data_IF_148270757002
#
_entry.id   IF_148270757002
#
_cell.length_a   1.000
_cell.length_b   1.000
_cell.length_c   1.000
_cell.angle_alpha   90.00
_cell.angle_beta   90.00
_cell.angle_gamma   90.00
#
_symmetry.space_group_name_H-M   'P 1'
#
loop_
_entity.id
_entity.type
_entity.pdbx_description
1 polymer ?
#
# COMPACT_ATOMS: atom_id res chain seq x y z
N UNK A 1 11.17 0.65 -2.08
CA UNK A 1 9.72 0.34 -2.58
C UNK A 1 9.52 1.58 -3.03
N UNK A 2 8.53 1.50 -4.53
CA UNK A 2 7.36 2.67 -4.75
C UNK A 2 6.57 2.31 -4.58
N UNK A 3 5.52 3.92 -3.49
CA UNK A 3 4.10 3.90 -3.12
C UNK A 3 3.70 3.61 -4.28
N UNK A 4 3.82 3.98 -5.41
CA UNK A 4 2.87 4.06 -6.55
C UNK A 4 2.62 2.91 -6.94
N UNK A 5 3.93 1.51 -6.72
CA UNK A 5 3.78 -0.05 -7.34
C UNK A 5 2.78 -0.23 -6.38
N UNK A 6 2.85 0.09 -5.07
CA UNK A 6 2.19 -0.92 -4.04
C UNK A 6 0.13 -0.16 -4.28
N UNK A 7 0.07 0.76 -4.46
CA UNK A 7 -1.28 1.47 -5.38
C UNK A 7 -1.57 0.71 -6.10
N UNK A 8 -0.92 0.67 -7.37
CA UNK A 8 -1.22 0.04 -8.43
C UNK A 8 -1.58 -1.41 -8.30
N UNK A 9 -0.83 -2.28 -8.00
CA UNK A 9 -0.99 -3.60 -7.71
C UNK A 9 -2.48 -4.04 -6.48
N UNK A 10 -2.68 -3.15 -5.76
CA UNK A 10 -4.19 -3.01 -4.71
C UNK A 10 -5.18 -2.56 -5.88
N UNK A 11 -5.14 -2.03 -6.42
CA UNK A 11 -5.95 -1.15 -7.65
C UNK A 11 -6.82 -2.20 -8.05
N UNK A 12 -5.60 -3.13 -8.79
CA UNK A 12 -5.86 -4.00 -9.37
C UNK A 12 -6.40 -5.24 -9.24
N UNK A 13 -5.76 -5.48 -7.59
CA UNK A 13 -6.23 -6.69 -6.96
C UNK A 13 -8.41 -6.38 -6.57
N UNK A 14 -8.18 -5.25 -6.52
CA UNK A 14 -9.34 -5.33 -6.26
C UNK A 14 -10.60 -4.84 -7.11
N UNK A 15 -10.12 -4.30 -8.00
CA UNK A 15 -10.57 -4.41 -9.77
C UNK A 15 -11.18 -5.54 -9.92
N UNK A 16 -10.15 -6.63 -9.61
CA UNK A 16 -10.53 -8.08 -10.46
C UNK A 16 -10.98 -9.47 -9.60
N UNK A 17 -10.79 -8.91 -7.70
CA UNK A 17 -11.23 -9.89 -7.37
C UNK A 17 -12.43 -9.53 -6.18
N UNK A 18 -12.46 -7.95 -5.49
CA UNK A 18 -13.31 -7.45 -4.73
C UNK A 18 -14.12 -6.84 -5.44
N UNK A 19 -14.38 -6.22 -6.66
CA UNK A 19 -15.19 -5.61 -6.86
C UNK A 19 -15.05 -5.53 -8.57
N UNK A 20 -15.71 -5.65 -9.13
CA UNK A 20 -15.55 -5.67 -10.60
C UNK A 20 -16.44 -4.80 -11.14
N UNK A 21 -17.22 -4.07 -10.21
CA UNK A 21 -17.71 -2.31 -10.51
C UNK A 21 -16.09 -1.50 -10.44
N UNK A 22 -15.23 -1.76 -9.71
CA UNK A 22 -13.97 -0.82 -9.81
C UNK A 22 -13.40 -0.37 -10.94
N UNK A 23 -13.66 -1.67 -11.65
CA UNK A 23 -12.59 -1.99 -13.29
C UNK A 23 -12.58 -0.53 -14.02
N UNK A 24 -13.92 -0.31 -14.33
CA UNK A 24 -14.79 1.38 -14.80
C UNK A 24 -14.03 2.41 -14.16
N UNK A 25 -14.37 2.44 -13.14
CA UNK A 25 -13.52 3.60 -11.92
C UNK A 25 -11.87 3.72 -12.56
N UNK A 26 -11.67 3.03 -12.61
CA UNK A 26 -10.10 2.69 -12.45
C UNK A 26 -9.44 3.31 -13.18
N UNK A 27 -10.18 3.23 -15.05
CA UNK A 27 -9.88 3.50 -16.17
C UNK A 27 -10.05 5.11 -15.85
N UNK A 28 -10.37 5.82 -14.86
CA UNK A 28 -10.87 7.15 -14.96
C UNK A 28 -9.84 7.84 -13.57
N UNK A 29 -9.24 7.05 -12.83
CA UNK A 29 -7.82 7.46 -12.19
C UNK A 29 -6.97 7.66 -12.50
N UNK A 30 -6.17 8.96 -12.68
CA UNK A 30 -4.87 9.56 -13.12
C UNK A 30 -4.20 9.24 -11.52
N UNK A 31 -3.26 8.67 -11.50
CA UNK A 31 -2.02 8.42 -10.39
C UNK A 31 -0.97 9.55 -10.91
N UNK A 32 -0.58 10.44 -9.93
CA UNK A 32 0.03 11.41 -10.34
C UNK A 32 1.31 11.19 -9.75
N UNK A 33 2.52 10.80 -10.71
CA UNK A 33 4.01 10.48 -9.97
C UNK A 33 4.64 11.90 -9.26
N UNK A 34 4.06 12.28 -8.33
CA UNK A 34 4.85 13.20 -7.43
C UNK A 34 5.48 13.22 -6.16
N UNK A 35 6.89 13.36 -5.78
CA UNK A 35 7.42 12.98 -4.79
C UNK A 35 7.31 13.90 -3.76
N UNK A 36 6.65 13.86 -2.73
CA UNK A 36 5.84 14.97 -1.78
C UNK A 36 5.95 14.40 -0.36
N UNK A 37 6.16 14.85 0.42
CA UNK A 37 6.10 14.33 1.80
C UNK A 37 4.75 14.29 2.46
N UNK A 38 4.53 13.23 3.31
CA UNK A 38 3.53 13.24 3.21
C UNK A 38 2.30 14.54 4.23
N UNK A 39 3.28 15.27 5.07
CA UNK A 39 2.54 16.10 5.73
C UNK A 39 2.49 17.65 4.61
N UNK A 40 3.13 17.86 3.65
CA UNK A 40 2.98 18.73 3.02
C UNK A 40 1.95 18.55 1.95
N UNK A 41 1.67 17.15 1.78
CA UNK A 41 0.26 16.45 0.94
C UNK A 41 -0.84 16.71 1.45
N UNK A 42 -0.83 16.89 3.19
CA UNK A 42 -2.06 16.52 4.66
C UNK A 42 -2.05 18.34 4.37
N UNK A 43 -0.98 19.27 4.96
CA UNK A 43 -1.80 20.67 4.37
C UNK A 43 -2.02 21.28 3.21
N UNK A 44 -1.75 21.01 2.16
CA UNK A 44 -2.12 21.03 0.77
C UNK A 44 -3.87 20.34 0.63
N UNK A 45 -3.87 19.39 1.04
CA UNK A 45 -5.09 19.08 0.97
C UNK A 45 -6.48 19.47 2.09
N UNK A 46 -5.63 19.91 3.20
CA UNK A 46 -6.28 20.69 4.41
C UNK A 46 -6.78 22.44 3.77
N UNK A 47 -5.75 22.87 2.97
CA UNK A 47 -6.28 24.36 2.32
C UNK A 47 -7.38 24.21 1.55
N UNK A 48 -8.17 24.52 2.03
CA UNK A 48 -10.03 25.18 1.80
C UNK A 48 -9.74 25.80 0.55
N UNK A 49 -9.01 26.52 0.19
CA UNK A 49 -8.75 27.63 -1.04
C UNK A 49 -8.45 26.47 -2.08
N UNK A 50 -7.77 25.86 -1.85
CA UNK A 50 -7.49 25.03 -3.06
C UNK A 50 -8.24 23.89 -3.27
N UNK A 51 -8.87 23.57 -1.86
CA UNK A 51 -9.69 22.23 -2.03
C UNK A 51 -10.96 22.49 -2.75
N UNK A 52 -11.14 23.53 -2.82
CA UNK A 52 -12.95 23.86 -3.53
C UNK A 52 -12.44 24.48 -4.46
N UNK A 53 -11.17 24.62 -5.34
CA UNK A 53 -10.94 25.65 -6.55
C UNK A 53 -10.32 24.93 -7.13
N UNK A 54 -9.39 24.18 -7.73
CA UNK A 54 -8.79 23.95 -8.27
C UNK A 54 -8.30 21.81 -8.34
N UNK A 55 -7.82 21.60 -6.93
CA UNK A 55 -7.63 20.15 -6.64
C UNK A 55 -8.62 19.19 -5.88
N UNK A 56 -9.72 19.21 -6.51
CA UNK A 56 -10.70 17.70 -6.10
C UNK A 56 -9.87 16.37 -6.61
N UNK A 57 -9.10 16.26 -5.95
CA UNK A 57 -8.18 14.99 -6.35
C UNK A 57 -8.44 14.16 -4.91
N UNK A 58 -7.98 12.54 -5.10
CA UNK A 58 -7.96 11.88 -3.89
C UNK A 58 -6.44 11.93 -3.63
N UNK A 59 -5.94 12.19 -2.08
CA UNK A 59 -4.77 11.86 -1.66
C UNK A 59 -4.32 10.63 -1.29
N UNK A 60 -3.54 9.53 -1.02
CA UNK A 60 -3.37 8.35 -0.81
C UNK A 60 -2.16 8.27 -0.07
N UNK A 61 -2.17 8.37 1.36
CA UNK A 61 -1.02 8.49 2.53
C UNK A 61 -0.40 7.25 2.68
N UNK A 62 0.96 6.42 3.23
CA UNK A 62 1.02 5.61 3.65
C UNK A 62 0.28 5.20 4.53
N UNK A 63 0.51 3.86 4.68
CA UNK A 63 -0.25 3.13 5.74
C UNK A 63 -0.26 3.34 7.11
N UNK A 64 1.07 4.39 7.65
CA UNK A 64 0.92 4.79 8.86
C UNK A 64 0.53 6.21 8.91
N UNK A 65 -0.32 7.16 8.09
CA UNK A 65 -0.92 8.10 8.29
C UNK A 65 -2.76 7.47 8.74
N UNK A 66 -2.92 9.11 8.94
CA UNK A 66 -4.46 8.83 9.02
C UNK A 66 -5.51 9.18 8.11
N UNK A 67 -6.19 8.61 7.77
CA UNK A 67 -7.40 9.06 6.62
C UNK A 67 -7.92 9.93 7.53
N UNK A 68 -8.44 11.14 6.28
CA UNK A 68 -8.96 12.28 6.17
C UNK A 68 -10.21 12.29 4.98
N UNK A 69 -11.90 11.94 5.27
CA UNK A 69 -12.55 11.77 4.30
C UNK A 69 -13.38 12.81 4.33
N UNK A 70 -13.36 13.90 5.01
CA UNK A 70 -12.99 15.46 4.61
C UNK A 70 -12.39 16.00 3.62
N UNK A 71 -11.40 15.85 3.79
CA UNK A 71 -10.55 16.38 2.70
C UNK A 71 -10.16 15.19 1.73
N UNK A 72 -11.03 14.29 1.19
CA UNK A 72 -10.57 12.82 0.06
C UNK A 72 -9.25 12.47 1.33
N UNK A 73 -8.43 12.58 1.87
CA UNK A 73 -7.46 11.93 2.31
C UNK A 73 -7.66 10.33 2.85
N UNK A 74 -7.35 9.68 2.18
CA UNK A 74 -7.40 8.21 2.56
C UNK A 74 -5.53 7.59 2.66
N UNK A 75 -5.65 6.41 3.69
CA UNK A 75 -4.82 5.61 3.97
C UNK A 75 -4.19 4.42 3.51
N UNK A 76 -3.11 4.34 2.71
CA UNK A 76 -2.69 2.90 2.49
C UNK A 76 -3.00 1.59 3.31
N UNK A 77 -3.40 0.90 2.85
CA UNK A 77 -4.16 -1.02 3.52
C UNK A 77 -2.43 -1.37 4.90
N UNK A 78 -3.02 -1.61 5.66
CA UNK A 78 -1.56 -2.36 6.19
C UNK A 78 -1.25 -1.55 7.64
N UNK A 79 -1.49 -0.27 7.92
CA UNK A 79 -1.19 0.38 9.17
C UNK A 79 0.09 1.11 9.38
N UNK A 80 1.09 0.70 8.52
CA UNK A 80 2.70 0.89 8.65
C UNK A 80 3.50 0.98 7.41
N UNK A 81 4.50 1.81 7.30
CA UNK A 81 5.15 1.67 5.91
C UNK A 81 5.10 0.76 5.42
N UNK A 82 4.91 0.38 3.77
CA UNK A 82 4.86 -1.14 3.07
C UNK A 82 6.32 -1.65 3.05
N UNK A 83 7.52 -1.10 3.15
CA UNK A 83 8.34 -1.63 3.55
C UNK A 83 8.46 -2.40 4.77
N UNK A 84 8.04 -2.10 5.60
CA UNK A 84 7.99 -2.69 7.01
C UNK A 84 7.15 -4.00 7.39
N UNK A 85 5.58 -3.69 6.48
CA UNK A 85 4.49 -4.57 6.25
C UNK A 85 5.02 -5.81 5.96
N UNK A 86 5.27 -5.21 4.81
CA UNK A 86 5.72 -6.95 3.75
C UNK A 86 6.60 -7.53 4.42
N UNK A 87 8.05 -6.72 5.48
CA UNK A 87 8.90 -7.83 6.39
C UNK A 87 8.30 -8.56 7.35
N UNK A 88 6.72 -7.65 7.94
CA UNK A 88 6.70 -8.39 9.50
C UNK A 88 5.67 -9.77 8.09
N UNK A 89 4.97 -9.55 7.15
CA UNK A 89 4.05 -10.56 6.51
C UNK A 89 5.00 -12.06 6.07
N UNK A 90 5.91 -11.22 5.32
CA UNK A 90 7.08 -12.71 5.16
C UNK A 90 7.67 -13.31 6.50
N UNK A 91 7.84 -12.55 8.30
CA UNK A 91 7.68 -13.46 9.02
C UNK A 91 6.62 -14.21 9.43
N UNK A 92 5.63 -13.80 9.10
CA UNK A 92 4.30 -14.83 9.43
C UNK A 92 4.12 -15.92 8.41
N UNK A 93 4.58 -15.68 7.11
CA UNK A 93 4.43 -16.85 6.52
C UNK A 93 5.89 -17.79 6.47
N UNK A 94 6.94 -17.34 7.14
CA UNK A 94 7.59 -18.02 7.53
C UNK A 94 7.33 -18.96 8.69
N UNK A 95 6.57 -18.69 9.69
CA UNK A 95 6.19 -19.42 11.21
C UNK A 95 4.98 -20.47 11.05
N UNK A 96 3.78 -19.54 10.07
CA UNK A 96 2.75 -20.09 10.03
C UNK A 96 2.40 -22.04 8.82
N UNK A 97 2.05 -22.99 9.47
CA UNK A 97 1.79 -24.02 8.88
C UNK A 97 0.75 -23.53 7.48
N UNK A 98 -0.01 -22.79 7.69
CA UNK A 98 -0.93 -22.81 6.46
C UNK A 98 -0.93 -21.58 5.33
N UNK A 99 0.66 -21.21 5.66
CA UNK A 99 1.68 -20.93 3.89
C UNK A 99 1.81 -21.79 3.30
N UNK A 100 1.81 -22.82 2.87
CA UNK A 100 2.49 -23.97 2.63
C UNK A 100 1.96 -23.43 0.96
N UNK A 101 1.22 -23.12 0.88
CA UNK A 101 0.69 -22.51 -0.92
C UNK A 101 1.94 -21.59 -1.29
N UNK A 102 1.91 -20.70 -0.40
CA UNK A 102 2.90 -19.56 -1.32
C UNK A 102 4.05 -20.26 -1.54
N UNK A 103 4.99 -21.32 -0.64
CA UNK A 103 6.00 -21.24 -0.59
C UNK A 103 6.19 -22.56 -1.65
N UNK A 104 5.51 -23.19 -2.15
CA UNK A 104 4.79 -24.27 -3.34
C UNK A 104 5.11 -23.13 -4.33
N UNK A 105 4.26 -21.81 -4.97
CA UNK A 105 4.40 -21.01 -5.81
C UNK A 105 5.44 -20.28 -5.96
N UNK A 106 6.31 -19.77 -4.69
CA UNK A 106 7.37 -19.18 -5.12
C UNK A 106 8.63 -20.57 -5.82
N UNK A 107 8.72 -21.42 -5.01
CA UNK A 107 9.77 -22.69 -5.63
C UNK A 107 9.64 -22.27 -7.16
N UNK A 108 8.81 -22.62 -8.13
CA UNK A 108 8.63 -21.96 -9.44
C UNK A 108 9.94 -21.06 -9.84
N UNK A 109 9.76 -19.83 -8.87
CA UNK A 109 10.80 -19.03 -9.34
C UNK A 109 12.34 -18.65 -8.23
N UNK A 110 12.36 -20.25 -8.17
CA UNK A 110 13.72 -20.14 -7.63
C UNK A 110 13.93 -19.73 -6.06
N UNK A 111 12.86 -19.20 -5.64
CA UNK A 111 12.75 -19.00 -4.11
C UNK A 111 12.11 -19.90 -3.20
N UNK A 112 13.08 -19.29 -2.20
CA UNK A 112 12.54 -20.41 -0.50
C UNK A 112 12.66 -20.36 0.58
N UNK A 113 11.97 -21.01 1.57
CA UNK A 113 12.55 -20.57 2.99
C UNK A 113 13.75 -19.60 3.84
N UNK A 114 15.10 -20.77 3.02
CA UNK A 114 16.42 -20.34 2.76
C UNK A 114 16.16 -18.71 2.41
N UNK A 115 16.03 -18.28 1.03
CA UNK A 115 16.47 -17.43 0.45
C UNK A 115 15.43 -15.76 1.33
N UNK A 116 14.02 -16.65 1.90
CA UNK A 116 13.34 -15.27 2.80
C UNK A 116 14.13 -15.66 4.05
N UNK A 117 14.86 -16.09 4.86
CA UNK A 117 15.65 -16.12 5.74
C UNK A 117 16.91 -14.68 6.00
N UNK A 118 17.66 -15.44 4.41
CA UNK A 118 18.36 -14.20 4.16
C UNK A 118 17.97 -12.65 3.95
N UNK A 119 16.74 -12.95 2.98
CA UNK A 119 16.54 -11.77 2.88
C UNK A 119 15.60 -10.63 4.29
N UNK A 120 15.30 -11.30 5.41
CA UNK A 120 14.80 -11.09 6.65
C UNK A 120 16.16 -10.59 7.12
N UNK A 121 17.17 -11.56 7.56
CA UNK A 121 18.52 -10.95 8.14
C UNK A 121 19.23 -9.48 7.87
N UNK A 122 19.31 -9.61 5.85
CA UNK A 122 19.47 -8.65 5.09
C UNK A 122 18.36 -7.16 5.62
N UNK A 123 17.62 -7.47 5.70
CA UNK A 123 16.59 -6.52 6.24
C UNK A 123 16.91 -6.08 8.00
N UNK A 124 17.08 -6.91 8.71
CA UNK A 124 17.46 -6.79 10.15
C UNK A 124 19.12 -6.04 10.17
N UNK A 125 19.68 -6.13 9.39
CA UNK A 125 20.92 -5.81 9.38
C UNK A 125 21.18 -4.24 9.69
N UNK A 126 20.22 -3.42 8.83
CA UNK A 126 19.72 -2.16 8.41
C UNK A 126 19.71 -1.23 9.81
N UNK A 127 18.78 -2.11 10.70
CA UNK A 127 18.85 -1.79 12.10
C UNK A 127 20.01 -1.82 12.87
N UNK A 128 21.58 -2.30 12.83
CA UNK A 128 22.42 -3.05 12.85
C UNK A 128 23.36 -1.70 12.48
N UNK A 129 23.07 -1.26 11.01
CA UNK A 129 24.02 -0.45 10.38
C UNK A 129 23.67 1.27 10.84
N UNK A 130 22.07 1.56 11.16
CA UNK A 130 21.62 2.67 11.51
C UNK A 130 22.00 2.79 13.35
N UNK A 131 22.59 1.48 13.87
CA UNK A 131 22.88 2.06 15.35
C UNK A 131 24.54 1.89 15.09
N UNK A 132 25.34 1.45 14.54
CA UNK A 132 26.77 1.78 14.14
C UNK A 132 26.96 3.25 13.66
N UNK A 133 26.50 3.44 12.63
CA UNK A 133 26.12 4.76 12.48
C UNK A 133 25.44 6.21 13.74
N UNK A 134 24.78 5.80 14.38
CA UNK A 134 24.35 6.57 15.56
C UNK A 134 25.78 6.81 16.54
N UNK A 135 26.61 5.57 16.58
CA UNK A 135 27.82 5.31 17.71
C UNK A 135 29.12 5.93 17.34
N UNK A 136 28.86 6.46 16.12
CA UNK A 136 29.65 7.45 14.97
C UNK A 136 29.31 8.37 15.23
N UNK A 137 28.54 9.03 15.92
CA UNK A 137 28.21 10.34 15.86
C UNK A 137 27.63 11.32 14.49
N UNK A 138 26.69 10.32 13.42
CA UNK A 138 26.40 10.52 12.08
C UNK A 138 24.82 10.63 11.99
N UNK A 139 24.56 11.56 11.30
CA UNK A 139 23.32 11.89 11.43
C UNK A 139 22.30 10.34 10.91
N UNK A 140 21.29 10.22 11.34
CA UNK A 140 20.84 9.24 11.22
C UNK A 140 19.37 9.50 10.93
N UNK A 141 19.09 10.86 10.22
CA UNK A 141 17.80 11.44 9.99
C UNK A 141 17.53 10.91 8.30
N UNK A 142 16.80 9.90 8.46
CA UNK A 142 15.92 9.22 6.89
C UNK A 142 17.08 8.08 6.63
N UNK A 143 18.05 7.76 7.17
CA UNK A 143 18.96 6.85 6.99
C UNK A 143 18.17 5.52 6.48
N UNK A 144 17.19 4.76 8.02
CA UNK A 144 16.51 4.01 7.44
C UNK A 144 16.06 4.10 6.50
N UNK A 145 14.96 4.98 5.58
CA UNK A 145 13.80 4.94 4.74
C UNK A 145 15.00 4.98 3.16
N UNK A 146 16.47 4.98 3.39
CA UNK A 146 17.00 4.89 2.49
C UNK A 146 17.44 4.27 1.88
N UNK A 147 17.63 3.08 3.15
CA UNK A 147 18.58 1.66 3.15
C UNK A 147 17.90 0.80 2.82
N UNK A 148 16.48 1.02 3.61
CA UNK A 148 15.32 0.24 3.36
C UNK A 148 14.45 -0.16 2.06
N UNK A 149 14.68 1.22 1.30
CA UNK A 149 14.68 1.00 -0.54
C UNK A 149 15.59 0.51 -1.12
N UNK A 150 17.03 0.77 -0.48
CA UNK A 150 17.37 -0.21 -1.24
C UNK A 150 17.62 -1.39 -1.59
N UNK A 151 18.01 -2.07 -0.35
CA UNK A 151 17.29 -3.29 0.39
C UNK A 151 15.92 -4.07 -0.77
N UNK A 152 14.76 -3.07 -0.56
CA UNK A 152 13.82 -3.60 -1.18
C UNK A 152 13.66 -3.35 -2.89
N UNK A 153 14.98 -3.07 -3.48
CA UNK A 153 15.11 -3.00 -4.99
C UNK A 153 15.92 -3.42 -4.97
N UNK A 154 16.69 -4.23 -4.67
CA UNK A 154 17.19 -5.27 -4.60
C UNK A 154 16.67 -6.71 -4.58
N UNK A 155 15.68 -6.51 -3.51
CA UNK A 155 15.06 -8.21 -3.61
C UNK A 155 13.55 -8.09 -4.39
N UNK A 156 13.55 -7.07 -5.56
CA UNK A 156 12.20 -6.52 -6.31
C UNK A 156 11.15 -7.91 -6.29
N UNK A 157 11.59 -8.54 -7.41
CA UNK A 157 11.25 -9.98 -7.77
C UNK A 157 10.34 -10.24 -6.89
N UNK A 158 11.05 -10.74 -5.29
CA UNK A 158 10.79 -11.36 -4.51
C UNK A 158 9.82 -10.98 -3.84
N UNK A 159 9.81 -9.58 -3.70
CA UNK A 159 8.61 -8.61 -3.11
C UNK A 159 7.33 -8.31 -3.67
N UNK A 160 7.68 -8.69 -4.83
CA UNK A 160 6.36 -8.08 -5.39
C UNK A 160 5.64 -10.10 -5.65
N UNK A 161 6.38 -11.05 -5.49
CA UNK A 161 5.76 -12.51 -4.75
C UNK A 161 4.74 -11.92 -3.41
N UNK A 162 5.86 -12.26 -2.56
CA UNK A 162 5.26 -11.53 -1.09
C UNK A 162 4.14 -10.45 -0.99
N UNK A 163 3.59 -9.46 -2.01
CA UNK A 163 2.60 -8.61 -2.01
C UNK A 163 1.73 -9.19 -2.63
N UNK A 164 1.57 -10.22 -3.72
CA UNK A 164 0.67 -10.63 -4.08
C UNK A 164 0.11 -11.35 -3.27
N UNK A 165 0.54 -12.34 -2.26
CA UNK A 165 0.20 -12.81 -1.05
C UNK A 165 -0.09 -12.39 0.00
N UNK A 166 0.37 -11.39 0.39
CA UNK A 166 -0.70 -10.39 1.06
C UNK A 166 -1.83 -9.75 0.62
N UNK A 167 -2.33 -9.60 -0.61
CA UNK A 167 -3.00 -9.12 -1.14
C UNK A 167 -4.35 -10.36 -0.83
N UNK A 168 -4.16 -11.62 -1.04
CA UNK A 168 -4.85 -12.53 -1.30
C UNK A 168 -5.27 -13.26 0.95
N UNK A 169 -4.02 -13.36 1.27
CA UNK A 169 -4.29 -13.43 2.73
C UNK A 169 -5.44 -12.85 3.23
N UNK A 170 -6.50 -13.64 3.90
CA UNK A 170 -7.50 -13.63 4.72
C UNK A 170 -7.43 -12.58 5.98
N UNK A 171 -5.79 -12.82 6.53
CA UNK A 171 -5.58 -11.63 7.52
C UNK A 171 -5.69 -9.54 6.97
N UNK A 172 -5.19 -9.76 5.94
CA UNK A 172 -5.11 -8.95 4.89
C UNK A 172 -6.90 -8.12 4.87
N UNK A 173 -7.52 -8.85 4.66
CA UNK A 173 -8.53 -8.70 3.90
C UNK A 173 -9.62 -7.47 4.46
N UNK A 174 -9.54 -7.72 5.51
CA UNK A 174 -10.38 -6.38 6.46
C UNK A 174 -9.93 -5.14 6.25
N UNK A 175 -8.32 -5.08 6.30
CA UNK A 175 -7.50 -3.77 6.15
C UNK A 175 -8.02 -3.25 4.18
N UNK A 176 -7.73 -3.99 3.40
CA UNK A 176 -7.77 -4.43 2.18
C UNK A 176 -9.66 -3.72 1.81
N UNK A 177 -10.48 -4.16 2.73
CA UNK A 177 -12.27 -3.83 2.50
C UNK A 177 -11.92 -2.88 2.74
N UNK A 178 -11.83 -2.02 4.08
CA UNK A 178 -11.55 -0.51 4.87
C UNK A 178 -10.81 0.41 3.72
N UNK A 179 -10.28 -0.38 3.00
CA UNK A 179 -9.21 0.71 2.04
C UNK A 179 -10.42 0.88 0.80
N UNK A 180 -10.96 0.49 0.28
CA UNK A 180 -11.82 -0.12 -0.72
C UNK A 180 -13.09 1.08 -0.55
N UNK A 181 -13.49 0.76 0.78
CA UNK A 181 -14.54 2.02 1.18
C UNK A 181 -14.41 3.03 1.31
N UNK A 182 -13.06 3.22 1.50
CA UNK A 182 -13.21 5.04 1.52
C UNK A 182 -12.25 5.61 0.53
N UNK A 183 -11.43 4.19 -0.63
CA UNK A 183 -11.56 4.45 -2.15
C UNK A 183 -12.92 4.97 -2.64
N UNK A 184 -14.10 4.27 -2.60
CA UNK A 184 -14.87 4.14 -3.15
C UNK A 184 -15.84 5.96 -2.37
N UNK A 185 -16.14 5.83 -0.94
CA UNK A 185 -16.42 7.30 -0.55
C UNK A 185 -15.67 8.88 -1.41
N UNK A 186 -14.15 8.43 -1.66
CA UNK A 186 -13.49 9.45 -1.68
C UNK A 186 -13.82 9.41 -3.24
N UNK A 187 -14.19 8.63 -3.88
CA UNK A 187 -14.28 8.85 -5.60
C UNK A 187 -15.45 9.10 -5.71
N UNK A 188 -16.79 9.04 -5.20
CA UNK A 188 -18.44 9.35 -5.19
C UNK A 188 -18.43 11.11 -4.72
N UNK A 189 -17.37 11.28 -3.88
CA UNK A 189 -17.51 12.79 -3.52
C UNK A 189 -16.95 13.75 -4.51
N UNK A 190 -15.58 13.04 -5.40
CA UNK A 190 -14.95 14.09 -6.38
C UNK A 190 -15.53 13.75 -7.83
N UNK A 191 -16.09 12.28 -8.13
CA UNK A 191 -16.99 12.21 -9.27
C UNK A 191 -17.73 13.23 -9.56
N UNK A 192 -18.66 13.57 -8.92
CA UNK A 192 -19.93 14.77 -8.80
C UNK A 192 -18.81 15.82 -9.65
N UNK A 193 -17.72 16.29 -9.12
CA UNK A 193 -16.91 17.59 -9.79
C UNK A 193 -16.47 17.25 -10.71
N UNK A 194 -15.83 16.31 -11.03
CA UNK A 194 -15.18 15.96 -12.43
C UNK A 194 -16.51 16.17 -13.85
N UNK A 195 -17.83 15.85 -13.26
CA UNK A 195 -18.95 15.20 -14.32
C UNK A 195 -18.45 14.17 -14.84
N UNK A 196 -18.54 12.68 -13.85
CA UNK A 196 -17.85 12.05 -14.08
C UNK A 196 -19.47 10.88 -13.21
N UNK A 197 -20.03 10.62 -13.64
CA UNK A 197 -21.43 9.46 -13.69
C UNK A 197 -21.36 8.44 -12.41
N UNK A 198 -21.30 9.09 -11.18
CA UNK A 198 -20.81 8.08 -10.15
C UNK A 198 -21.38 6.51 -9.68
N UNK A 199 -22.22 6.25 -10.66
CA UNK A 199 -22.80 5.01 -11.02
C UNK A 199 -22.01 4.06 -11.65
N UNK A 200 -21.02 4.87 -12.20
CA UNK A 200 -19.81 4.02 -13.20
C UNK A 200 -19.54 3.00 -11.79
N UNK A 201 -19.01 3.32 -10.60
CA UNK A 201 -18.37 2.75 -9.81
C UNK A 201 -20.24 2.19 -8.31
N UNK A 202 -20.80 0.77 -9.05
CA UNK A 202 -21.64 0.67 -8.42
C UNK A 202 -21.37 0.74 -6.67
N UNK A 203 -22.19 0.78 -5.78
CA UNK A 203 -22.07 0.49 -4.31
C UNK A 203 -22.32 -1.07 -4.50
N UNK A 204 -21.44 -1.95 -3.89
CA UNK A 204 -21.71 -3.07 -3.37
C UNK A 204 -22.75 -3.03 -2.49
N UNK A 205 -23.75 -3.81 -2.94
CA UNK A 205 -25.39 -3.79 -1.84
C UNK A 205 -24.61 -5.23 -1.04
N UNK A 206 -24.86 -4.68 -0.09
CA UNK A 206 -24.85 -5.75 1.37
C UNK A 206 -25.94 -6.86 0.98
N UNK A 207 -25.61 -7.86 -0.36
CA UNK A 207 -26.43 -8.71 0.12
C UNK A 207 -25.67 -10.06 0.14
N UNK A 208 -24.94 -10.03 1.13
CA UNK A 208 -24.47 -11.68 1.38
C UNK A 208 -24.81 -11.76 2.90
N UNK A 209 -25.40 -11.55 3.98
CA UNK A 209 -25.59 -12.35 4.84
C UNK A 209 -27.34 -12.54 4.82
N UNK A 210 -27.60 -13.26 4.23
CA UNK A 210 -28.57 -14.77 4.77
C UNK A 210 -28.21 -15.51 5.70
#
# INVERSE_FOLDING_TARGET
>A
MTRLGFSCNTSDYISKTLDTGFASAKNLLHFVEANIGSDALTSLFRDLKMNQSSMRSICILDGDQMSDLKHHIIALPGGSPPDRMFSIFLRELMTGEAHNAFWHEVQAFGYSKLTASDVLKDFDSIAEKIAEEKSAGRSTHGLQRILSKAHFKEHRAFYDLVRKAWLVNEGSQAAIRKFRNELFAAFKKTAAFHSIDARIWPQLTTEAAA
#
